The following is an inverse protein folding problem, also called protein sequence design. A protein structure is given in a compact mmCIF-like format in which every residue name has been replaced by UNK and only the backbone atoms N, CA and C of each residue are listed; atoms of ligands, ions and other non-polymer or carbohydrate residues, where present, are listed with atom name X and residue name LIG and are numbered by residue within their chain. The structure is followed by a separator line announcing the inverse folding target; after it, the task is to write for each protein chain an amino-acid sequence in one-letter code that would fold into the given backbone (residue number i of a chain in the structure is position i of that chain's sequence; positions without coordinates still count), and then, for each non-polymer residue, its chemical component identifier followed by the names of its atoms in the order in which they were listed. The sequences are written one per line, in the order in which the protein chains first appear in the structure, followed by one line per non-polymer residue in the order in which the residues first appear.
data_IF_770432303402
#
_entry.id   IF_770432303402
#
_cell.length_a   1.000
_cell.length_b   1.000
_cell.length_c   1.000
_cell.angle_alpha   90.00
_cell.angle_beta   90.00
_cell.angle_gamma   90.00
#
_symmetry.space_group_name_H-M   'P 1'
#
loop_
_entity.id
_entity.type
_entity.pdbx_description
1 polymer ?
#
# COMPACT_ATOMS: atom_id res chain seq x y z
N UNK A 1 29.68 2.72 16.24
CA UNK A 1 29.80 1.09 16.24
C UNK A 1 29.22 0.28 17.59
N UNK A 2 28.55 -0.48 17.19
CA UNK A 2 27.96 -1.94 18.01
C UNK A 2 29.23 -2.19 19.57
N UNK A 3 29.32 -1.84 20.59
CA UNK A 3 30.09 -2.25 21.27
C UNK A 3 29.88 -4.08 21.76
N UNK A 4 28.46 -4.05 22.39
CA UNK A 4 28.14 -5.55 22.83
C UNK A 4 27.65 -6.07 21.59
N UNK A 5 28.08 -8.01 21.47
CA UNK A 5 27.99 -8.04 20.26
C UNK A 5 26.42 -8.71 20.37
N UNK A 6 25.61 -8.82 21.20
CA UNK A 6 24.22 -9.00 20.39
C UNK A 6 23.89 -7.52 20.13
N UNK A 7 24.07 -6.33 20.32
CA UNK A 7 24.01 -5.25 19.25
C UNK A 7 24.85 -5.20 18.22
N UNK A 8 25.83 -5.83 17.72
CA UNK A 8 26.42 -6.32 16.31
C UNK A 8 25.30 -7.03 15.81
N UNK A 9 24.91 -7.96 16.51
CA UNK A 9 23.84 -9.03 15.62
C UNK A 9 22.33 -8.27 15.38
N UNK A 10 22.33 -7.34 15.95
CA UNK A 10 20.95 -6.65 15.56
C UNK A 10 20.89 -5.54 14.87
N UNK A 11 22.09 -5.28 14.62
CA UNK A 11 22.51 -3.71 13.38
C UNK A 11 22.32 -4.51 12.22
N UNK A 12 23.33 -5.82 12.14
CA UNK A 12 22.95 -6.85 10.85
C UNK A 12 21.43 -7.42 10.20
N UNK A 13 20.40 -7.82 11.59
CA UNK A 13 19.42 -7.90 11.03
C UNK A 13 18.38 -7.06 10.72
N UNK A 14 18.56 -5.75 11.29
CA UNK A 14 18.07 -4.69 11.25
C UNK A 14 18.05 -4.31 9.53
N UNK A 15 19.53 -4.40 8.95
CA UNK A 15 20.10 -3.71 7.90
C UNK A 15 19.10 -4.70 6.51
N UNK A 16 19.08 -6.01 7.35
CA UNK A 16 18.66 -7.04 5.72
C UNK A 16 16.94 -6.54 6.02
N UNK A 17 16.21 -6.46 7.21
CA UNK A 17 14.93 -5.73 7.55
C UNK A 17 14.33 -4.79 7.05
N UNK A 18 14.94 -3.89 7.23
CA UNK A 18 15.03 -2.50 6.09
C UNK A 18 15.00 -2.62 4.76
N UNK A 19 16.20 -3.47 4.25
CA UNK A 19 15.80 -3.40 2.97
C UNK A 19 14.28 -3.66 2.38
N UNK A 20 14.41 -4.85 2.60
CA UNK A 20 13.24 -5.97 2.42
C UNK A 20 11.98 -4.48 3.00
N UNK A 21 11.32 -4.18 3.74
CA UNK A 21 11.02 -3.48 4.57
C UNK A 21 10.55 -1.74 3.23
N UNK A 22 11.78 -1.49 2.76
CA UNK A 22 11.86 -0.36 1.77
C UNK A 22 11.23 -0.95 0.46
N UNK A 23 12.14 -2.08 0.39
CA UNK A 23 11.42 -2.55 -1.23
C UNK A 23 9.25 -2.61 -1.25
N UNK A 24 9.08 -3.34 0.37
CA UNK A 24 7.61 -3.33 -0.43
C UNK A 24 6.89 -2.19 0.03
N UNK A 25 7.26 -0.86 0.76
CA UNK A 25 7.00 0.54 0.85
C UNK A 25 6.96 0.90 -0.26
N UNK A 26 7.93 1.19 -0.93
CA UNK A 26 7.87 1.49 -2.45
C UNK A 26 6.98 1.03 -3.09
N UNK A 27 6.88 -0.28 -3.15
CA UNK A 27 6.01 -1.16 -4.53
C UNK A 27 4.27 -0.45 -3.72
N UNK A 28 3.99 -0.76 -2.85
CA UNK A 28 2.58 0.17 -1.96
C UNK A 28 2.78 1.20 -2.53
N UNK A 29 3.41 2.12 -2.26
CA UNK A 29 3.04 3.51 -2.62
C UNK A 29 3.07 3.74 -4.47
N UNK A 30 4.00 2.89 -5.21
CA UNK A 30 3.81 3.04 -6.52
C UNK A 30 2.61 2.55 -6.91
N UNK A 31 1.93 1.75 -6.46
CA UNK A 31 0.34 0.46 -6.28
C UNK A 31 -0.21 1.88 -6.73
N UNK A 32 -0.73 2.32 -5.37
CA UNK A 32 -1.47 3.31 -5.15
C UNK A 32 -1.03 5.01 -6.11
N UNK A 33 -0.06 5.51 -5.97
CA UNK A 33 0.04 6.22 -7.65
C UNK A 33 -0.59 5.49 -8.59
N UNK A 34 -0.18 4.29 -9.23
CA UNK A 34 -0.52 4.16 -10.31
C UNK A 34 -2.68 3.73 -10.72
N UNK A 35 -3.09 3.43 -9.35
CA UNK A 35 -4.18 3.53 -8.97
C UNK A 35 -5.31 4.85 -9.10
N UNK A 36 -4.39 5.60 -8.30
CA UNK A 36 -5.30 6.52 -8.55
C UNK A 36 -5.11 7.16 -9.75
N UNK A 37 -3.83 7.35 -11.04
CA UNK A 37 -3.75 7.68 -11.42
C UNK A 37 -5.05 7.49 -12.77
N UNK A 38 -5.10 5.86 -12.53
CA UNK A 38 -5.91 4.75 -13.19
C UNK A 38 -7.61 5.39 -13.15
N UNK A 39 -8.05 5.49 -11.69
CA UNK A 39 -8.88 6.09 -11.33
C UNK A 39 -9.58 7.27 -12.17
N UNK A 40 -8.35 8.60 -12.21
CA UNK A 40 -8.34 9.71 -13.10
C UNK A 40 -8.73 9.42 -14.23
N UNK A 41 -8.11 8.96 -15.46
CA UNK A 41 -8.34 8.65 -16.96
C UNK A 41 -8.94 7.68 -17.16
N UNK A 42 -9.08 6.45 -16.93
CA UNK A 42 -9.94 5.01 -17.50
C UNK A 42 -11.23 5.36 -16.88
N UNK A 43 -11.93 4.76 -18.35
CA UNK A 43 -13.44 5.02 -18.32
C UNK A 43 -14.04 3.21 -18.13
N UNK A 44 -13.05 2.32 -18.24
CA UNK A 44 -13.76 1.12 -18.25
C UNK A 44 -13.64 0.57 -16.69
N UNK A 45 -14.84 0.46 -15.95
CA UNK A 45 -15.57 0.34 -14.70
C UNK A 45 -14.60 -0.87 -14.01
N UNK A 46 -14.75 -2.15 -15.19
CA UNK A 46 -14.82 -3.37 -14.94
C UNK A 46 -13.04 -3.16 -14.30
N UNK A 47 -12.18 -2.56 -15.32
CA UNK A 47 -10.64 -2.78 -14.99
C UNK A 47 -10.30 -1.65 -13.90
N UNK A 48 -11.16 -0.86 -13.10
CA UNK A 48 -10.60 0.12 -12.46
C UNK A 48 -11.32 -1.25 -10.91
N UNK A 49 -12.58 -1.81 -10.64
CA UNK A 49 -12.77 -2.75 -9.68
C UNK A 49 -11.68 -3.56 -9.72
N UNK A 50 -11.33 -4.06 -10.88
CA UNK A 50 -10.00 -5.14 -10.96
C UNK A 50 -9.19 -4.68 -10.05
N UNK A 51 -9.14 -3.48 -10.39
CA UNK A 51 -7.43 -2.55 -10.02
C UNK A 51 -7.68 -2.14 -8.38
N UNK A 52 -9.05 -1.62 -8.25
CA UNK A 52 -9.04 -1.37 -6.53
C UNK A 52 -9.17 -2.37 -5.93
N UNK A 53 -9.43 -3.71 -5.88
CA UNK A 53 -9.39 -5.02 -5.30
C UNK A 53 -8.59 -5.53 -5.36
N UNK A 54 -7.30 -5.69 -6.33
CA UNK A 54 -6.08 -6.03 -5.84
C UNK A 54 -5.31 -5.14 -5.49
N UNK A 55 -5.23 -3.46 -5.15
CA UNK A 55 -4.46 -2.37 -3.87
C UNK A 55 -5.24 -2.85 -2.79
N UNK A 56 -6.38 -3.19 -2.57
CA UNK A 56 -6.61 -3.31 -1.40
C UNK A 56 -6.59 -4.86 -0.45
N UNK A 57 -6.09 -6.03 -1.24
CA UNK A 57 -5.31 -7.29 -1.18
C UNK A 57 -4.12 -6.68 -0.58
N UNK A 58 -3.10 -6.02 -1.60
CA UNK A 58 -2.28 -6.03 -1.77
C UNK A 58 -1.80 -5.28 0.00
N UNK A 59 -2.64 -3.92 0.43
CA UNK A 59 -2.55 -3.58 1.33
C UNK A 59 -2.58 -4.25 2.40
N UNK A 60 -3.98 -5.07 2.94
CA UNK A 60 -4.21 -6.40 3.71
C UNK A 60 -3.20 -7.17 4.26
N UNK A 61 -2.34 -7.67 2.85
CA UNK A 61 -1.04 -8.53 2.79
C UNK A 61 0.03 -7.74 3.67
N UNK A 62 -0.10 -6.59 3.12
CA UNK A 62 1.24 -6.02 4.03
C UNK A 62 0.76 -5.06 5.78
N UNK A 63 -0.23 -5.40 5.52
CA UNK A 63 -0.31 -5.22 7.38
C UNK A 63 -0.18 -7.01 7.88
N UNK A 64 -1.21 -8.17 7.24
CA UNK A 64 -0.42 -9.50 7.95
C UNK A 64 0.91 -9.65 8.21
N UNK A 65 1.56 -9.05 6.87
CA UNK A 65 3.02 -8.68 7.36
C UNK A 65 3.68 -7.99 8.09
N UNK A 66 3.19 -7.28 9.22
CA UNK A 66 3.76 -6.42 10.47
C UNK A 66 4.02 -4.73 9.81
N UNK A 67 3.92 -5.10 7.91
CA UNK A 67 4.63 -3.40 7.86
C UNK A 67 3.80 -2.56 7.90
N UNK A 68 2.84 -2.36 8.03
CA UNK A 68 1.49 -1.10 8.57
C UNK A 68 0.80 -1.90 9.88
N UNK A 69 1.00 -0.96 10.39
CA UNK A 69 -0.56 -0.88 11.35
C UNK A 69 -2.08 -1.06 11.00
N UNK A 70 -2.79 -1.42 11.64
CA UNK A 70 -4.08 -1.64 11.30
C UNK A 70 -5.27 -0.26 10.90
N UNK A 71 -4.65 0.47 11.46
CA UNK A 71 -5.40 1.92 11.33
C UNK A 71 -4.65 2.53 9.75
N UNK A 72 -3.52 2.27 9.79
CA UNK A 72 -2.81 2.79 8.47
C UNK A 72 -3.65 1.95 7.29
N UNK A 73 -3.25 0.53 7.61
CA UNK A 73 -4.16 -0.07 6.56
C UNK A 73 -5.69 0.22 6.09
N UNK A 74 -6.54 0.62 7.17
CA UNK A 74 -7.53 1.31 6.62
C UNK A 74 -7.91 2.24 6.51
N UNK A 75 -7.00 3.45 6.51
CA UNK A 75 -6.52 4.70 5.81
C UNK A 75 -6.41 4.85 4.42
N UNK A 76 -6.01 3.63 4.07
CA UNK A 76 -5.69 3.69 2.59
C UNK A 76 -6.21 3.13 1.62
N UNK A 77 -7.53 1.92 2.18
CA UNK A 77 -8.40 1.82 1.27
C UNK A 77 -9.17 2.82 2.03
N UNK A 78 -9.95 2.93 2.72
CA UNK A 78 -10.71 4.03 2.86
C UNK A 78 -10.86 5.43 1.69
N UNK A 79 -9.64 6.04 2.04
CA UNK A 79 -8.75 6.85 0.65
C UNK A 79 -9.14 6.74 -0.77
N UNK A 80 -8.76 5.60 -0.97
CA UNK A 80 -9.11 5.28 -2.53
C UNK A 80 -11.10 4.74 -3.03
N UNK A 81 -11.25 4.34 -1.47
CA UNK A 81 -12.60 3.46 -1.88
C UNK A 81 -13.54 4.90 -1.73
N UNK A 82 -13.19 6.40 -1.48
CA UNK A 82 -13.45 7.55 -1.31
C UNK A 82 -13.79 8.71 -2.45
N UNK A 83 -12.56 8.19 -3.39
CA UNK A 83 -12.10 8.34 -4.68
C UNK A 83 -12.75 7.39 -5.54
N UNK A 84 -13.28 5.86 -5.36
CA UNK A 84 -13.94 5.33 -6.12
C UNK A 84 -15.34 5.89 -6.32
N UNK A 85 -15.92 6.01 -5.09
CA UNK A 85 -17.42 5.99 -5.14
C UNK A 85 -18.09 7.94 -5.39
N UNK A 86 -16.90 8.69 -5.44
CA UNK A 86 -16.73 9.93 -5.91
C UNK A 86 -16.75 10.22 -7.49
N UNK A 87 -16.02 9.38 -8.11
CA UNK A 87 -16.38 8.99 -9.62
C UNK A 87 -17.50 8.39 -9.82
N UNK A 88 -18.09 7.35 -9.18
CA UNK A 88 -19.23 6.84 -9.68
C UNK A 88 -20.77 7.77 -9.33
N UNK A 89 -20.65 8.93 -8.53
CA UNK A 89 -21.28 9.59 -8.64
C UNK A 89 -21.35 10.71 -9.50
N UNK A 90 -20.17 10.92 -10.28
CA UNK A 90 -20.06 11.65 -11.68
C UNK A 90 -20.54 11.23 -12.62
N UNK A 91 -20.53 10.24 -12.48
CA UNK A 91 -21.00 9.21 -13.85
C UNK A 91 -22.35 9.09 -13.74
N UNK A 92 -23.06 9.37 -13.08
CA UNK A 92 -24.51 9.45 -12.94
C UNK A 92 -25.29 10.29 -12.99
N UNK A 93 -24.62 11.64 -12.45
CA UNK A 93 -25.12 12.67 -12.99
C UNK A 93 -24.82 13.73 -14.42
#
# INVERSE_FOLDING_TARGET
MPIIKSAKKRMRQQLKRRERNKALKSFIKNLQKKTVLLLSTEKDNEKLKKTVNYYKSQVDKAWAKGLFKKNKSARLKSKIDKLFAHKAQLETK
#
